data_IF_915325767355
#
_entry.id   IF_915325767355
#
_cell.length_a   1.000
_cell.length_b   1.000
_cell.length_c   1.000
_cell.angle_alpha   90.00
_cell.angle_beta   90.00
_cell.angle_gamma   90.00
#
_symmetry.space_group_name_H-M   'P 1'
#
loop_
_entity.id
_entity.type
_entity.pdbx_description
1 polymer ?
#
# COMPACT_ATOMS: atom_id res chain seq x y z
N UNK A 1 -17.68 -11.09 -3.21
CA UNK A 1 -15.95 -11.77 -3.08
C UNK A 1 -16.41 -13.18 -1.55
N UNK A 2 -15.52 -14.43 -1.97
CA UNK A 2 -16.17 -15.27 -0.68
C UNK A 2 -14.61 -14.95 -0.22
N UNK A 3 -14.39 -14.58 1.06
CA UNK A 3 -13.09 -14.88 2.19
C UNK A 3 -12.91 -16.16 2.76
N UNK A 4 -11.68 -16.69 2.23
CA UNK A 4 -11.22 -17.73 2.96
C UNK A 4 -10.03 -17.93 3.71
N UNK A 5 -9.24 -16.71 3.17
CA UNK A 5 -7.71 -16.33 3.73
C UNK A 5 -7.42 -15.12 3.67
N UNK A 6 -7.34 -14.25 4.49
CA UNK A 6 -7.23 -12.59 4.73
C UNK A 6 -6.11 -12.49 6.17
N UNK A 7 -5.41 -11.65 5.44
CA UNK A 7 -4.16 -11.28 6.08
C UNK A 7 -4.33 -9.90 6.95
N UNK A 8 -4.25 -9.28 7.92
CA UNK A 8 -3.81 -8.58 9.07
C UNK A 8 -2.37 -7.44 9.15
N UNK A 9 -2.67 -6.22 8.85
CA UNK A 9 -1.01 -5.66 8.69
C UNK A 9 -1.25 -4.58 9.28
N UNK A 10 -0.89 -4.51 10.54
CA UNK A 10 -1.13 -3.57 11.56
C UNK A 10 -0.03 -2.42 11.66
N UNK A 11 -0.27 -1.36 11.98
CA UNK A 11 0.77 0.12 12.38
C UNK A 11 2.03 -0.61 13.25
N UNK A 12 2.99 -1.50 13.09
CA UNK A 12 4.40 -1.02 13.89
C UNK A 12 4.35 -0.30 14.94
N UNK A 13 4.44 -0.63 16.07
CA UNK A 13 4.88 -0.03 17.74
C UNK A 13 3.72 0.81 17.87
N UNK A 14 2.09 0.62 17.58
CA UNK A 14 1.29 1.08 18.04
C UNK A 14 0.27 -0.22 18.25
N UNK A 15 -0.33 0.22 19.81
CA UNK A 15 -0.66 -0.64 20.61
C UNK A 15 -2.31 -0.44 20.20
N UNK A 16 -3.16 0.63 19.98
CA UNK A 16 -3.99 0.78 19.48
C UNK A 16 -4.15 -0.31 17.92
N UNK A 17 -3.21 -0.16 17.20
CA UNK A 17 -3.78 -1.12 15.97
C UNK A 17 -3.45 -2.29 16.59
N UNK A 18 -2.61 -3.10 16.95
CA UNK A 18 -2.29 -4.06 17.82
C UNK A 18 -3.49 -4.88 18.19
N UNK A 19 -4.35 -3.94 19.02
CA UNK A 19 -5.44 -4.18 20.08
C UNK A 19 -6.43 -4.43 18.68
N UNK A 20 -6.41 -3.76 17.43
CA UNK A 20 -7.53 -3.98 17.03
C UNK A 20 -7.57 -4.70 15.69
N UNK A 21 -6.01 -5.06 15.60
CA UNK A 21 -6.14 -6.68 15.18
C UNK A 21 -5.68 -7.70 15.97
N UNK A 22 -5.90 -7.95 16.69
CA UNK A 22 -6.64 -8.76 18.21
C UNK A 22 -7.94 -9.53 17.43
N UNK A 23 -8.91 -8.27 18.06
CA UNK A 23 -10.34 -8.01 17.78
C UNK A 23 -10.82 -8.51 16.25
N UNK A 24 -10.66 -8.02 15.14
CA UNK A 24 -10.77 -8.61 14.02
C UNK A 24 -10.34 -9.89 13.97
N UNK A 25 -8.89 -10.17 13.92
CA UNK A 25 -8.31 -11.57 13.98
C UNK A 25 -9.72 -12.44 14.63
N UNK A 26 -10.17 -11.85 15.41
CA UNK A 26 -11.12 -13.03 16.41
C UNK A 26 -12.31 -13.00 15.94
N UNK A 27 -12.99 -11.84 14.89
CA UNK A 27 -14.23 -11.91 14.49
C UNK A 27 -13.70 -12.60 13.16
N UNK A 28 -12.68 -12.79 12.46
CA UNK A 28 -12.68 -13.77 11.33
C UNK A 28 -12.49 -14.87 11.39
N UNK A 29 -11.67 -15.00 12.09
CA UNK A 29 -11.66 -16.85 13.06
C UNK A 29 -13.18 -16.92 13.28
N UNK A 30 -13.88 -16.37 14.11
CA UNK A 30 -14.99 -16.87 14.56
C UNK A 30 -16.11 -17.00 13.60
N UNK A 31 -15.88 -16.72 12.26
CA UNK A 31 -16.65 -16.71 10.94
C UNK A 31 -15.90 -17.89 9.81
N UNK A 32 -14.66 -18.50 10.65
CA UNK A 32 -13.97 -19.85 9.97
C UNK A 32 -13.00 -19.40 8.76
N UNK A 33 -13.09 -18.25 9.00
CA UNK A 33 -11.97 -17.76 7.84
C UNK A 33 -10.72 -17.64 8.02
N UNK A 34 -9.65 -18.75 7.84
CA UNK A 34 -7.87 -18.45 7.82
C UNK A 34 -7.27 -17.05 7.73
N UNK A 35 -6.72 -16.52 8.93
CA UNK A 35 -6.37 -15.42 9.47
C UNK A 35 -4.95 -15.64 9.37
N UNK A 36 -4.10 -14.74 8.78
CA UNK A 36 -3.09 -14.15 9.04
C UNK A 36 -2.61 -13.18 9.79
N UNK A 37 -1.38 -12.81 10.28
CA UNK A 37 -0.86 -11.75 10.95
C UNK A 37 0.54 -11.84 10.96
N UNK A 38 1.44 -10.59 10.99
CA UNK A 38 2.54 -10.23 10.96
C UNK A 38 3.12 -9.61 12.16
N UNK A 39 4.12 -10.11 12.71
CA UNK A 39 5.08 -10.25 13.95
C UNK A 39 5.27 -8.32 13.85
N UNK A 40 4.68 -7.94 15.30
CA UNK A 40 4.58 -8.64 16.88
C UNK A 40 3.36 -9.06 16.94
N UNK A 41 2.29 -8.76 16.04
CA UNK A 41 1.07 -9.79 16.66
C UNK A 41 0.75 -11.21 16.55
N UNK A 42 0.57 -11.54 17.46
CA UNK A 42 0.20 -13.10 17.76
C UNK A 42 -1.42 -13.13 18.68
N UNK A 43 -2.29 -13.64 17.56
CA UNK A 43 -3.16 -14.05 17.98
C UNK A 43 -3.62 -15.51 17.83
N UNK A 44 -3.98 -16.14 18.58
CA UNK A 44 -5.12 -17.37 18.80
C UNK A 44 -5.66 -18.03 17.93
N UNK A 45 -5.19 -18.97 16.88
CA UNK A 45 -6.12 -19.24 16.06
C UNK A 45 -5.36 -18.82 14.67
N UNK A 46 -4.55 -17.48 15.08
CA UNK A 46 -4.05 -17.12 13.26
C UNK A 46 -2.80 -17.81 13.55
N UNK A 47 -2.38 -17.75 11.74
CA UNK A 47 -1.16 -17.95 11.68
C UNK A 47 -0.41 -16.47 11.26
N UNK A 48 0.73 -17.06 12.18
CA UNK A 48 1.57 -15.42 12.56
C UNK A 48 3.07 -15.75 11.29
N UNK A 49 3.02 -14.60 10.26
CA UNK A 49 4.20 -14.91 9.74
C UNK A 49 4.84 -13.49 9.73
N UNK A 50 6.94 -13.84 9.55
CA UNK A 50 7.09 -13.09 10.26
C UNK A 50 7.85 -11.52 9.22
N UNK A 51 7.38 -11.70 8.27
CA UNK A 51 7.07 -10.83 7.37
C UNK A 51 6.18 -10.31 6.47
N UNK A 52 6.30 -9.10 5.61
CA UNK A 52 5.22 -8.70 4.55
C UNK A 52 5.98 -9.48 3.54
N UNK A 53 7.19 -10.08 3.33
CA UNK A 53 7.55 -10.65 1.88
C UNK A 53 7.34 -12.27 2.44
N UNK A 54 7.16 -12.82 3.73
CA UNK A 54 6.31 -13.92 3.51
C UNK A 54 4.42 -14.09 3.03
N UNK A 55 4.02 -12.70 3.28
CA UNK A 55 2.92 -12.50 3.41
C UNK A 55 2.28 -12.78 1.94
N UNK A 56 3.32 -12.04 1.13
CA UNK A 56 3.24 -12.26 -0.14
C UNK A 56 2.96 -13.34 -1.23
N UNK A 57 4.13 -14.36 -0.33
CA UNK A 57 3.74 -15.87 -1.16
C UNK A 57 2.50 -16.63 -0.96
N UNK A 58 1.74 -16.18 -0.13
CA UNK A 58 0.80 -16.76 0.13
C UNK A 58 -0.99 -16.10 -0.80
N UNK A 59 -1.46 -17.01 -1.35
CA UNK A 59 -2.62 -16.41 -1.79
C UNK A 59 -4.07 -15.98 -1.13
N UNK A 60 -4.09 -14.92 -1.04
CA UNK A 60 -4.91 -13.99 -0.09
C UNK A 60 -6.40 -13.54 -0.58
N UNK A 61 -7.17 -14.02 -0.52
CA UNK A 61 -8.40 -13.14 -0.67
C UNK A 61 -8.43 -11.89 -0.13
N UNK A 62 -7.66 -11.43 0.36
CA UNK A 62 -7.83 -10.02 1.35
C UNK A 62 -6.73 -9.26 2.40
N UNK A 63 -6.57 -8.27 1.84
CA UNK A 63 -5.40 -7.50 3.38
C UNK A 63 -5.70 -6.70 4.12
N UNK A 64 -6.34 -6.94 5.21
CA UNK A 64 -6.85 -5.96 6.34
C UNK A 64 -5.70 -4.64 6.81
N UNK A 65 -5.37 -3.82 6.16
CA UNK A 65 -4.36 -2.68 7.22
C UNK A 65 -5.04 -1.75 8.13
N UNK A 66 -4.12 -1.75 9.02
CA UNK A 66 -4.64 -1.22 10.60
C UNK A 66 -3.55 -0.06 10.80
N UNK A 67 -4.13 1.51 10.71
CA UNK A 67 -3.20 2.36 10.88
C UNK A 67 -3.71 3.42 9.65
N UNK A 68 -2.76 4.12 9.56
CA UNK A 68 -2.72 5.77 8.45
C UNK A 68 -2.32 4.74 7.13
N UNK A 69 -2.42 5.93 6.56
CA UNK A 69 -1.26 6.03 5.07
C UNK A 69 -0.37 4.79 4.63
N UNK A 70 0.76 5.33 5.88
CA UNK A 70 2.15 4.82 6.02
C UNK A 70 2.26 3.13 5.84
N UNK A 71 1.07 2.94 6.80
CA UNK A 71 0.59 0.95 6.81
C UNK A 71 0.12 0.39 5.24
N UNK A 72 -0.90 1.28 4.96
CA UNK A 72 -1.70 0.84 3.75
C UNK A 72 -0.13 0.73 2.33
N UNK A 73 0.66 1.91 2.56
CA UNK A 73 1.46 1.99 1.46
C UNK A 73 2.85 1.30 1.89
N UNK A 74 3.12 0.74 2.72
CA UNK A 74 4.18 -0.43 3.41
C UNK A 74 3.54 -1.59 2.92
N UNK A 75 2.53 -2.41 2.97
CA UNK A 75 1.44 -3.48 2.30
C UNK A 75 1.70 -3.50 0.87
N UNK A 76 1.79 -2.21 0.00
CA UNK A 76 1.04 -2.18 -1.61
C UNK A 76 2.94 -2.05 -1.74
N UNK A 77 3.43 -1.97 -0.89
CA UNK A 77 5.27 -2.10 -1.75
C UNK A 77 5.46 -3.41 -1.20
N UNK A 78 4.99 -3.99 -0.57
CA UNK A 78 5.25 -5.77 0.05
C UNK A 78 4.53 -6.46 -1.47
N UNK A 79 3.28 -6.35 -1.41
CA UNK A 79 2.20 -7.14 -1.56
C UNK A 79 2.16 -7.19 -3.48
N UNK A 80 3.48 -8.18 -4.17
CA UNK A 80 3.78 -8.15 -5.55
C UNK A 80 1.80 -8.56 -6.19
N UNK A 81 1.02 -9.50 -5.40
CA UNK A 81 -0.02 -9.42 -6.40
C UNK A 81 -1.16 -8.89 -6.59
N UNK A 82 -2.33 -9.12 -6.80
CA UNK A 82 -3.66 -8.58 -7.30
C UNK A 82 -4.23 -8.36 -5.98
N UNK A 83 -4.01 -8.80 -4.93
CA UNK A 83 -4.71 -9.36 -3.84
C UNK A 83 -5.36 -7.52 -3.35
N UNK A 84 -6.99 -7.69 -2.72
CA UNK A 84 -7.29 -6.38 -2.38
C UNK A 84 -6.86 -6.18 -1.37
N UNK A 85 -6.95 -4.32 -0.91
CA UNK A 85 -6.88 -4.18 0.20
C UNK A 85 -7.90 -3.43 0.98
N UNK A 86 -8.28 -3.86 1.98
CA UNK A 86 -9.04 -2.93 3.03
C UNK A 86 -8.18 -1.68 3.71
N UNK A 87 -8.56 -0.90 4.18
CA UNK A 87 -7.45 0.01 4.90
C UNK A 87 -8.66 0.84 6.31
N UNK A 88 -8.27 -0.12 7.24
CA UNK A 88 -8.97 0.66 8.26
C UNK A 88 -8.11 1.73 8.99
N UNK A 89 -8.96 3.04 8.96
CA UNK A 89 -7.92 4.61 10.35
C UNK A 89 -8.16 3.91 11.46
N UNK A 90 -7.75 3.45 12.38
CA UNK A 90 -7.36 3.26 13.87
C UNK A 90 -6.77 4.69 14.45
N UNK A 91 -7.31 5.34 15.00
CA UNK A 91 -7.01 6.72 15.43
C UNK A 91 -6.00 7.48 14.57
N UNK A 92 -6.03 8.67 14.90
CA UNK A 92 -5.73 10.02 14.30
C UNK A 92 -6.56 10.54 13.22
N UNK A 93 -5.73 11.42 12.58
CA UNK A 93 -6.15 11.88 11.01
C UNK A 93 -6.45 10.71 10.08
N UNK A 94 -7.80 11.67 9.58
CA UNK A 94 -8.34 10.46 8.49
C UNK A 94 -6.85 10.72 7.49
N UNK A 95 -6.47 9.70 6.79
CA UNK A 95 -5.15 9.69 5.29
C UNK A 95 -6.27 9.31 4.32
N UNK A 96 -5.67 9.91 3.03
CA UNK A 96 -6.29 9.35 1.83
C UNK A 96 -6.61 8.18 1.28
N UNK A 97 -5.94 7.42 1.72
CA UNK A 97 -5.88 5.71 1.39
C UNK A 97 -6.93 5.13 2.53
N UNK A 98 -7.19 5.95 3.51
CA UNK A 98 -8.04 5.02 4.57
C UNK A 98 -9.54 5.37 3.87
N UNK A 99 -10.37 3.99 4.16
CA UNK A 99 -11.79 3.15 3.36
C UNK A 99 -12.92 3.60 4.75
N UNK A 100 -12.42 2.60 5.55
CA UNK A 100 -13.28 2.82 6.44
C UNK A 100 -12.59 3.61 8.14
N UNK A 101 -13.83 3.27 8.93
CA UNK A 101 -13.42 3.10 10.60
C UNK A 101 -13.37 1.71 11.23
N UNK A 102 -12.77 1.50 12.41
CA UNK A 102 -12.62 0.01 12.78
C UNK A 102 -14.62 0.04 13.26
N UNK A 103 -15.49 0.97 13.64
CA UNK A 103 -16.76 0.61 13.75
C UNK A 103 -17.16 0.01 12.39
N UNK A 104 -16.91 0.53 11.12
CA UNK A 104 -17.55 -0.07 9.84
C UNK A 104 -16.90 -1.57 9.72
N UNK A 105 -16.25 -2.13 10.14
CA UNK A 105 -15.41 -3.83 9.76
C UNK A 105 -16.51 -4.38 9.37
N UNK A 106 -17.39 -4.55 10.45
CA UNK A 106 -18.50 -5.59 10.22
C UNK A 106 -19.25 -5.87 8.87
N UNK A 107 -19.81 -4.33 8.47
CA UNK A 107 -20.62 -3.85 7.48
C UNK A 107 -20.35 -4.22 6.18
N UNK A 108 -18.64 -3.73 6.41
CA UNK A 108 -17.77 -4.16 5.19
C UNK A 108 -17.29 -5.52 5.10
N UNK A 109 -17.42 -6.64 5.54
CA UNK A 109 -16.90 -7.82 5.72
C UNK A 109 -18.63 -8.01 5.24
N UNK A 110 -19.97 -8.04 5.63
CA UNK A 110 -20.91 -8.58 5.24
C UNK A 110 -21.27 -8.12 3.38
N UNK A 111 -20.99 -6.59 3.44
CA UNK A 111 -20.84 -6.42 1.52
C UNK A 111 -19.89 -7.16 0.78
N UNK A 112 -18.58 -7.18 1.79
CA UNK A 112 -18.07 -8.21 0.68
C UNK A 112 -18.54 -9.77 0.36
N UNK A 113 -18.66 -10.09 1.34
CA UNK A 113 -19.51 -11.46 1.39
C UNK A 113 -20.98 -11.59 0.72
N UNK A 114 -21.06 -10.08 0.34
CA UNK A 114 -22.36 -10.25 -0.60
C UNK A 114 -22.03 -9.74 -1.85
N UNK A 115 -20.57 -9.32 -2.50
CA UNK A 115 -20.21 -8.70 -3.47
C UNK A 115 -20.53 -7.15 -3.76
N UNK A 116 -21.26 -6.75 -2.64
CA UNK A 116 -22.05 -4.93 -2.86
C UNK A 116 -20.84 -4.63 -2.55
N UNK A 117 -19.52 -4.32 -2.98
CA UNK A 117 -18.61 -3.61 -3.01
C UNK A 117 -17.73 -3.35 -4.47
N UNK A 118 -17.16 -1.74 -4.47
CA UNK A 118 -16.23 -1.40 -5.38
C UNK A 118 -14.70 -1.24 -5.63
N UNK A 119 -14.28 -2.09 -6.49
CA UNK A 119 -12.60 -2.47 -6.29
C UNK A 119 -12.08 -0.90 -6.99
N UNK A 120 -11.34 -0.15 -6.23
CA UNK A 120 -10.50 0.73 -6.77
C UNK A 120 -9.15 0.33 -7.28
N UNK A 121 -9.03 0.01 -8.36
CA UNK A 121 -7.69 -0.45 -9.06
C UNK A 121 -7.06 1.15 -9.64
N UNK A 122 -5.43 0.45 -8.62
CA UNK A 122 -4.53 1.58 -8.79
C UNK A 122 -3.22 1.05 -9.57
N UNK A 123 -3.00 2.11 -10.31
CA UNK A 123 -1.20 1.73 -10.84
C UNK A 123 -0.75 1.73 -9.80
N UNK A 124 0.49 0.77 -10.03
CA UNK A 124 1.92 1.12 -9.12
C UNK A 124 3.36 1.28 -10.13
N UNK A 125 3.98 1.81 -9.78
CA UNK A 125 5.22 2.11 -10.76
C UNK A 125 6.50 1.14 -10.34
N UNK A 126 7.10 0.72 -11.12
CA UNK A 126 8.39 -0.32 -11.14
C UNK A 126 9.63 0.58 -11.33
N UNK A 127 10.40 0.42 -10.51
CA UNK A 127 11.78 0.91 -10.83
C UNK A 127 12.56 -0.63 -11.11
N UNK A 128 13.63 -0.51 -12.16
CA UNK A 128 15.02 -0.97 -12.76
C UNK A 128 15.51 -0.86 -12.20
N UNK A 129 17.06 -0.79 -11.72
CA UNK A 129 18.38 -0.79 -12.10
C UNK A 129 19.82 -1.67 -12.17
N UNK A 130 20.87 -1.82 -13.19
CA UNK A 130 20.79 -2.70 -13.69
C UNK A 130 20.88 -4.08 -13.54
N UNK A 131 19.71 -4.34 -14.13
CA UNK A 131 18.80 -5.90 -13.88
C UNK A 131 18.35 -6.17 -12.57
N UNK A 132 18.07 -5.02 -11.69
CA UNK A 132 17.79 -5.67 -10.17
C UNK A 132 16.39 -4.81 -10.23
N UNK A 133 15.04 -5.57 -9.83
CA UNK A 133 13.97 -4.79 -9.86
C UNK A 133 13.86 -4.48 -8.26
N UNK A 134 13.49 -3.06 -8.03
CA UNK A 134 12.70 -2.71 -7.18
C UNK A 134 11.56 -2.91 -6.29
N UNK A 135 11.10 -2.73 -5.27
CA UNK A 135 9.62 -2.79 -4.99
C UNK A 135 8.74 -2.14 -5.72
N UNK A 136 7.65 -2.19 -6.19
CA UNK A 136 6.27 -1.44 -6.55
C UNK A 136 5.96 -0.48 -5.58
N UNK A 137 5.89 0.95 -6.06
CA UNK A 137 5.33 2.13 -5.58
C UNK A 137 4.36 2.18 -5.98
N UNK A 138 3.27 2.59 -4.92
CA UNK A 138 1.76 3.13 -5.18
C UNK A 138 1.93 4.64 -5.39
N UNK A 139 2.57 5.71 -5.00
CA UNK A 139 2.90 6.83 -5.05
C UNK A 139 3.91 7.23 -6.17
N UNK A 140 4.90 7.29 -5.75
CA UNK A 140 6.48 7.50 -6.69
C UNK A 140 7.51 7.13 -6.79
N UNK A 141 8.36 6.92 -7.55
CA UNK A 141 9.53 6.55 -7.49
C UNK A 141 10.47 7.88 -7.62
N UNK A 142 11.47 8.21 -6.73
CA UNK A 142 12.13 9.36 -6.57
C UNK A 142 14.01 9.19 -6.65
N UNK A 143 14.23 9.56 -7.69
CA UNK A 143 16.02 9.57 -7.99
C UNK A 143 16.53 11.14 -8.08
N UNK A 144 17.33 10.61 -7.05
CA UNK A 144 18.11 11.95 -6.55
C UNK A 144 19.37 11.97 -6.83
N UNK A 145 19.95 12.79 -6.56
CA UNK A 145 21.78 12.96 -6.96
C UNK A 145 22.18 12.68 -5.36
N UNK A 146 23.29 11.77 -5.54
CA UNK A 146 24.25 11.66 -4.24
C UNK A 146 24.71 12.12 -3.66
N UNK A 147 25.29 13.46 -4.16
CA UNK A 147 26.62 13.89 -3.52
C UNK A 147 25.41 15.50 -3.73
N UNK A 148 24.93 16.25 -2.74
CA UNK A 148 24.14 17.00 -2.52
C UNK A 148 24.89 18.55 -2.05
N UNK A 149 26.04 18.70 -3.03
CA UNK A 149 27.20 19.57 -2.84
C UNK A 149 27.12 19.93 -4.46
N UNK A 150 26.52 19.15 -5.11
CA UNK A 150 27.01 19.39 -6.73
C UNK A 150 25.98 18.55 -7.49
N UNK A 151 25.82 19.51 -8.54
CA UNK A 151 24.37 19.13 -9.48
C UNK A 151 25.01 18.11 -10.57
N UNK A 152 23.91 17.46 -10.24
CA UNK A 152 23.79 16.29 -11.53
C UNK A 152 23.22 16.55 -12.68
N UNK A 153 23.78 15.77 -13.98
CA UNK A 153 23.32 16.27 -14.95
C UNK A 153 22.42 14.70 -15.28
N UNK A 154 21.10 14.89 -15.42
CA UNK A 154 19.97 13.79 -16.06
C UNK A 154 20.15 13.50 -17.39
N UNK A 155 20.23 12.68 -17.86
CA UNK A 155 19.37 12.00 -19.56
C UNK A 155 18.34 11.04 -19.00
N UNK A 156 17.19 11.78 -19.73
CA UNK A 156 15.72 11.46 -18.95
C UNK A 156 15.01 10.89 -20.57
N UNK A 157 14.88 9.69 -20.73
CA UNK A 157 14.48 9.22 -22.57
C UNK A 157 13.25 8.26 -22.29
N UNK A 158 12.50 9.45 -23.13
CA UNK A 158 10.93 8.89 -23.32
C UNK A 158 10.98 8.54 -24.66
N UNK A 159 10.34 7.34 -24.96
CA UNK A 159 10.17 6.68 -26.50
C UNK A 159 10.70 7.03 -27.33
N UNK A 160 10.70 8.36 -28.09
CA UNK A 160 11.23 8.94 -29.05
C UNK A 160 11.69 10.40 -28.71
N UNK A 161 12.08 10.70 -27.21
CA UNK A 161 12.01 12.15 -27.32
C UNK A 161 13.66 11.89 -25.91
N UNK A 162 14.06 12.67 -26.02
CA UNK A 162 15.78 12.55 -24.70
C UNK A 162 15.44 14.06 -24.37
N UNK A 163 15.54 14.45 -23.18
CA UNK A 163 15.98 15.51 -22.13
C UNK A 163 17.27 15.48 -21.26
N UNK A 164 17.67 16.54 -21.69
CA UNK A 164 19.29 16.19 -20.67
C UNK A 164 19.24 17.75 -19.88
N UNK A 165 19.13 17.68 -18.82
CA UNK A 165 19.14 18.89 -17.85
C UNK A 165 20.03 18.33 -16.26
N UNK A 166 20.76 19.71 -15.94
CA UNK A 166 21.15 19.66 -14.60
C UNK A 166 20.22 19.94 -13.37
N UNK A 167 19.92 19.06 -12.48
CA UNK A 167 18.68 19.23 -11.43
C UNK A 167 19.18 18.57 -10.27
N UNK A 168 18.37 18.26 -9.37
CA UNK A 168 18.64 18.03 -8.06
C UNK A 168 18.28 16.52 -8.14
N UNK A 169 17.09 15.68 -8.85
CA UNK A 169 16.41 14.83 -9.25
C UNK A 169 15.41 14.91 -9.79
N UNK A 170 14.36 13.52 -10.00
CA UNK A 170 13.56 13.43 -10.57
C UNK A 170 12.51 12.14 -10.37
N UNK A 171 11.33 13.09 -10.42
CA UNK A 171 10.27 12.33 -9.56
C UNK A 171 9.33 11.46 -10.44
N UNK A 172 9.41 10.58 -10.42
CA UNK A 172 8.30 9.22 -11.55
C UNK A 172 6.86 9.07 -10.51
N UNK A 173 5.38 9.78 -10.87
CA UNK A 173 5.01 9.55 -9.82
C UNK A 173 3.22 8.92 -10.62
N UNK A 174 2.48 7.98 -9.50
CA UNK A 174 1.63 8.26 -10.25
C UNK A 174 0.25 8.78 -10.00
N UNK A 175 -1.08 8.34 -10.38
CA UNK A 175 -1.50 8.97 -10.40
C UNK A 175 -2.12 9.60 -8.62
N UNK A 176 -2.35 8.37 -7.95
CA UNK A 176 -2.24 8.42 -6.60
C UNK A 176 -1.03 8.88 -5.65
N UNK A 177 0.25 9.46 -6.17
CA UNK A 177 0.89 10.10 -6.13
C UNK A 177 0.98 11.63 -6.19
N UNK A 178 -0.30 11.84 -6.89
CA UNK A 178 -0.10 13.28 -7.38
C UNK A 178 -0.40 14.10 -6.02
N UNK A 179 -1.20 13.86 -5.50
CA UNK A 179 -1.42 14.49 -3.79
C UNK A 179 -0.25 14.57 -2.91
N UNK A 180 0.90 13.34 -3.32
CA UNK A 180 2.03 13.85 -2.27
C UNK A 180 2.95 14.43 -2.57
N UNK A 181 4.53 13.71 -3.04
CA UNK A 181 5.64 14.66 -2.90
C UNK A 181 6.01 15.06 -4.49
N UNK A 182 5.03 14.71 -5.23
CA UNK A 182 4.62 15.59 -6.96
C UNK A 182 4.42 16.77 -6.19
N UNK A 183 2.82 17.01 -5.85
CA UNK A 183 2.28 18.22 -5.91
C UNK A 183 2.67 18.98 -4.72
N UNK A 184 4.13 18.68 -3.92
CA UNK A 184 4.45 19.51 -2.72
C UNK A 184 5.92 20.21 -3.93
N UNK A 185 6.04 19.74 -5.23
CA UNK A 185 7.07 20.11 -5.46
C UNK A 185 6.87 20.99 -7.30
N UNK A 186 5.28 21.19 -7.06
CA UNK A 186 4.39 21.83 -8.19
C UNK A 186 4.22 20.64 -9.33
N UNK A 187 3.88 19.45 -9.19
CA UNK A 187 3.75 18.16 -10.21
C UNK A 187 1.56 18.39 -10.21
N UNK A 188 1.46 18.09 -11.01
CA UNK A 188 -0.12 18.23 -11.41
C UNK A 188 -1.08 17.44 -10.46
N UNK A 189 -2.30 17.51 -9.95
CA UNK A 189 -2.99 16.84 -9.54
C UNK A 189 -3.88 15.72 -10.55
N UNK A 190 -3.72 14.54 -10.70
CA UNK A 190 -4.35 13.60 -11.60
C UNK A 190 -5.41 12.71 -10.68
N UNK A 191 -6.81 12.66 -11.37
CA UNK A 191 -7.57 11.76 -10.71
C UNK A 191 -6.88 10.09 -10.66
N UNK A 192 -6.91 9.79 -9.41
CA UNK A 192 -6.77 8.18 -9.42
C UNK A 192 -7.36 6.86 -10.25
N UNK A 193 -8.42 7.49 -11.23
CA UNK A 193 -8.81 6.55 -12.26
C UNK A 193 -7.97 6.50 -13.26
N UNK A 194 -6.98 7.12 -13.74
CA UNK A 194 -5.53 7.74 -14.80
C UNK A 194 -4.82 6.44 -14.97
N UNK A 195 -4.35 5.73 -16.01
CA UNK A 195 -3.76 4.66 -16.36
C UNK A 195 -2.86 5.37 -17.07
N UNK A 196 -1.96 6.75 -16.10
CA UNK A 196 -0.65 7.01 -16.57
C UNK A 196 0.50 7.22 -15.18
N UNK A 197 1.49 7.75 -15.63
CA UNK A 197 2.64 8.06 -14.83
C UNK A 197 3.06 9.44 -15.78
N UNK A 198 3.99 10.27 -14.55
CA UNK A 198 4.19 11.30 -14.82
C UNK A 198 5.37 12.15 -14.01
#
# INVERSE_FOLDING_TARGET
MKLNKVAIVSKFGSKISEDAAEMISKKLIAKKIKVYTIAPVSVSGAEKVESLEELSKIKLDLVVTLGGDGTTLRAFRNLRNETPILTINVGGNRGILSEITLDDFDDAVTAIGKDDIWLDKRTRVVASCNGEEFSPALNEIYVNRKNLTKTAEFEIKFQNDTVKQKMDGVIISTPSGSTWHSFSIGGPLLHESLDVSF
#
